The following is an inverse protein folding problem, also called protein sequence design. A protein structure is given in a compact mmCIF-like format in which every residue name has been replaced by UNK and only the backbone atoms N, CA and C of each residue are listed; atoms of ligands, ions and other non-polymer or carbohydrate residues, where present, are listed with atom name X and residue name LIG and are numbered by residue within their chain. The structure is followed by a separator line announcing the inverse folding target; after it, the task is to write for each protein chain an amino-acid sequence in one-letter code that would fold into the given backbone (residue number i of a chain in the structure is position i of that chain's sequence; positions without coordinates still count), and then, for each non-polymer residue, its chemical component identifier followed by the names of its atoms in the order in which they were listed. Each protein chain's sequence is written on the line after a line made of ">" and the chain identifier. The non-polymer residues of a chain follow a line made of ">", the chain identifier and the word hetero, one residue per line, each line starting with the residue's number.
data_IF_848554159426
#
_entry.id   IF_848554159426
#
_cell.length_a   1.000
_cell.length_b   1.000
_cell.length_c   1.000
_cell.angle_alpha   90.00
_cell.angle_beta   90.00
_cell.angle_gamma   90.00
#
_symmetry.space_group_name_H-M   'P 1'
#
loop_
_entity.id
_entity.type
_entity.pdbx_description
1 polymer ?
#
# COMPACT_ATOMS: atom_id res chain seq x y z
N UNK A 1 -28.67 -76.02 15.87
CA UNK A 1 -27.96 -74.65 14.92
C UNK A 1 -27.01 -74.59 16.23
N UNK A 2 -25.90 -74.25 15.91
CA UNK A 2 -24.52 -74.39 16.97
C UNK A 2 -24.33 -72.54 16.64
N UNK A 3 -24.81 -71.54 18.31
CA UNK A 3 -24.14 -70.33 18.06
C UNK A 3 -22.82 -70.55 18.18
N UNK A 4 -22.30 -69.57 17.17
CA UNK A 4 -20.88 -68.99 17.04
C UNK A 4 -20.82 -68.32 18.30
N UNK A 5 -20.23 -68.72 18.99
CA UNK A 5 -19.42 -67.47 19.88
C UNK A 5 -18.01 -66.62 19.62
N UNK A 6 -18.11 -65.74 18.93
CA UNK A 6 -16.90 -65.03 18.96
C UNK A 6 -16.40 -64.54 20.30
N UNK A 7 -15.04 -64.50 20.38
CA UNK A 7 -14.74 -64.21 21.61
C UNK A 7 -14.40 -62.92 21.43
N UNK A 8 -14.55 -61.67 23.14
CA UNK A 8 -14.58 -60.47 23.20
C UNK A 8 -13.21 -59.92 22.12
N UNK A 9 -12.09 -60.22 22.32
CA UNK A 9 -11.46 -59.90 22.28
C UNK A 9 -11.18 -59.40 20.36
N UNK A 10 -11.61 -60.26 19.67
CA UNK A 10 -11.36 -60.67 18.16
C UNK A 10 -13.00 -59.71 17.88
N UNK A 11 -14.07 -59.30 18.98
CA UNK A 11 -14.47 -58.13 18.65
C UNK A 11 -13.94 -56.71 18.38
N UNK A 12 -13.05 -56.32 19.59
CA UNK A 12 -12.35 -55.19 19.66
C UNK A 12 -11.45 -55.19 18.56
N UNK A 13 -10.54 -56.73 17.99
CA UNK A 13 -9.47 -56.27 16.86
C UNK A 13 -10.17 -55.46 15.65
N UNK A 14 -11.77 -56.34 15.74
CA UNK A 14 -12.64 -55.56 14.09
C UNK A 14 -12.96 -54.82 13.95
N UNK A 15 -13.15 -53.72 15.41
CA UNK A 15 -13.32 -52.57 15.81
C UNK A 15 -12.42 -51.63 15.44
N UNK A 16 -10.92 -51.80 15.98
CA UNK A 16 -9.90 -51.72 15.39
C UNK A 16 -9.40 -51.42 13.85
N UNK A 17 -9.88 -52.42 13.02
CA UNK A 17 -9.41 -52.39 11.94
C UNK A 17 -10.51 -51.55 10.73
N UNK A 18 -12.04 -51.89 10.95
CA UNK A 18 -13.20 -50.69 10.83
C UNK A 18 -12.52 -49.54 11.13
N UNK A 19 -11.78 -48.83 11.96
CA UNK A 19 -11.99 -47.22 12.26
C UNK A 19 -10.24 -47.39 11.69
N UNK A 20 -9.62 -48.66 11.17
CA UNK A 20 -8.35 -47.84 10.23
C UNK A 20 -8.94 -48.33 8.74
N UNK A 21 -9.62 -49.02 8.36
CA UNK A 21 -9.97 -48.43 6.78
C UNK A 21 -11.06 -47.72 6.60
N UNK A 22 -11.89 -47.38 7.59
CA UNK A 22 -12.42 -46.08 7.35
C UNK A 22 -11.98 -44.66 7.43
N UNK A 23 -10.84 -44.34 8.29
CA UNK A 23 -9.62 -43.22 8.13
C UNK A 23 -8.97 -43.76 6.45
N UNK A 24 -8.77 -44.81 6.41
CA UNK A 24 -8.30 -44.94 4.76
C UNK A 24 -8.62 -44.65 3.34
N UNK A 25 -10.28 -45.14 3.84
CA UNK A 25 -10.98 -44.73 2.79
C UNK A 25 -11.81 -43.74 2.75
N UNK A 26 -11.41 -42.33 3.65
CA UNK A 26 -11.33 -41.33 3.66
C UNK A 26 -10.48 -40.00 2.50
N UNK A 27 -11.00 -40.15 1.36
CA UNK A 27 -10.02 -39.85 0.35
C UNK A 27 -9.40 -38.29 0.39
N UNK A 28 -8.47 -38.03 0.87
CA UNK A 28 -7.62 -37.11 1.25
C UNK A 28 -7.48 -36.28 0.71
N UNK A 29 -8.42 -35.09 0.67
CA UNK A 29 -7.91 -33.92 -0.25
C UNK A 29 -6.94 -33.48 -0.44
N UNK A 30 -6.54 -33.66 -1.55
CA UNK A 30 -5.07 -33.38 -1.58
C UNK A 30 -4.67 -32.00 -2.13
N UNK A 31 -4.81 -30.91 -1.57
CA UNK A 31 -4.96 -29.53 -2.44
C UNK A 31 -4.19 -29.13 -3.13
N UNK A 32 -4.46 -29.49 -4.67
CA UNK A 32 -3.97 -29.22 -5.62
C UNK A 32 -2.56 -28.32 -5.53
N UNK A 33 -1.46 -28.92 -5.61
CA UNK A 33 -0.53 -28.28 -5.12
C UNK A 33 -0.50 -26.93 -5.64
N UNK A 34 -0.72 -25.74 -4.87
CA UNK A 34 -1.20 -24.22 -5.32
C UNK A 34 0.60 -24.34 -6.09
N UNK A 35 -0.09 -23.82 -7.30
CA UNK A 35 1.26 -23.24 -8.24
C UNK A 35 1.88 -22.26 -7.50
N UNK A 36 3.42 -22.39 -6.84
CA UNK A 36 3.52 -21.50 -6.27
C UNK A 36 3.89 -19.90 -6.93
N UNK A 37 3.25 -19.20 -6.94
CA UNK A 37 2.97 -18.25 -7.86
C UNK A 37 4.75 -17.27 -7.98
N UNK A 38 5.02 -17.80 -9.01
CA UNK A 38 6.83 -16.91 -9.15
C UNK A 38 7.12 -15.92 -8.08
N UNK A 39 7.67 -15.66 -7.37
CA UNK A 39 8.25 -14.60 -6.40
C UNK A 39 8.07 -13.10 -7.52
N UNK A 40 7.66 -12.24 -6.59
CA UNK A 40 7.40 -11.05 -7.86
C UNK A 40 9.09 -10.73 -7.74
N UNK A 41 9.08 -10.14 -8.91
CA UNK A 41 10.71 -9.51 -9.35
C UNK A 41 10.62 -8.22 -8.92
N UNK A 42 11.82 -8.49 -7.27
CA UNK A 42 12.24 -7.10 -6.72
C UNK A 42 13.21 -6.59 -7.01
N UNK A 43 13.93 -5.52 -6.69
CA UNK A 43 15.00 -4.90 -7.58
C UNK A 43 16.01 -5.43 -6.67
N UNK A 44 17.49 -5.41 -6.85
CA UNK A 44 18.29 -6.02 -5.84
C UNK A 44 18.44 -5.22 -4.78
N UNK A 45 18.44 -3.72 -4.90
CA UNK A 45 18.64 -3.06 -3.74
C UNK A 45 17.56 -3.58 -2.74
N UNK A 46 16.00 -3.96 -3.24
CA UNK A 46 14.93 -3.83 -2.16
C UNK A 46 15.66 -5.34 -1.46
N UNK A 47 15.98 -6.82 -2.13
CA UNK A 47 16.34 -8.55 -1.75
C UNK A 47 18.00 -7.44 -0.84
N UNK A 48 18.60 -6.68 -0.91
CA UNK A 48 19.92 -6.68 -0.08
C UNK A 48 19.23 -5.94 1.22
N UNK A 49 18.61 -4.86 1.01
CA UNK A 49 17.32 -4.57 2.02
C UNK A 49 16.50 -5.59 3.09
N UNK A 50 15.95 -6.18 2.54
CA UNK A 50 15.72 -7.58 2.86
C UNK A 50 16.32 -8.27 4.07
N UNK A 51 17.55 -8.53 3.31
CA UNK A 51 18.33 -9.33 3.93
C UNK A 51 19.32 -8.86 5.41
N UNK A 52 19.28 -7.80 5.19
CA UNK A 52 19.75 -6.89 6.15
C UNK A 52 18.69 -7.17 7.45
N UNK A 53 17.14 -6.66 7.04
CA UNK A 53 16.06 -6.91 8.18
C UNK A 53 16.29 -8.00 8.64
N UNK A 54 16.25 -9.11 8.12
CA UNK A 54 16.16 -10.19 8.48
C UNK A 54 17.32 -10.63 8.91
N UNK A 55 18.36 -9.93 9.18
CA UNK A 55 19.53 -10.62 9.95
C UNK A 55 19.20 -9.72 11.42
N UNK A 56 19.11 -8.31 11.10
CA UNK A 56 18.39 -7.47 12.18
C UNK A 56 17.81 -7.71 13.26
N UNK A 57 16.21 -8.92 12.65
CA UNK A 57 15.63 -9.21 13.32
C UNK A 57 15.95 -10.71 14.23
N UNK A 58 17.33 -11.47 13.67
CA UNK A 58 17.75 -12.40 14.21
C UNK A 58 19.12 -12.07 14.96
N UNK A 59 19.58 -11.06 14.57
CA UNK A 59 20.34 -10.76 16.29
C UNK A 59 19.42 -10.14 17.02
N UNK A 60 18.37 -9.05 17.35
CA UNK A 60 17.39 -9.02 17.93
C UNK A 60 16.76 -10.05 19.06
N UNK A 61 16.27 -11.35 17.87
CA UNK A 61 15.23 -12.17 18.90
C UNK A 61 17.02 -13.09 19.86
N UNK A 62 17.86 -13.25 19.34
CA UNK A 62 19.19 -13.70 20.04
C UNK A 62 19.23 -12.56 21.47
N UNK A 63 18.80 -11.37 21.22
CA UNK A 63 19.33 -10.40 22.30
C UNK A 63 17.97 -10.79 23.67
N UNK A 64 17.00 -11.22 23.23
CA UNK A 64 15.92 -11.78 23.83
C UNK A 64 14.64 -10.71 23.35
N UNK A 65 14.70 -10.34 22.09
CA UNK A 65 13.57 -9.41 21.60
C UNK A 65 13.57 -7.75 22.45
N UNK A 66 14.92 -7.35 23.05
CA UNK A 66 14.66 -6.10 23.10
C UNK A 66 13.70 -5.28 22.80
N UNK A 67 12.53 -4.49 23.73
CA UNK A 67 11.96 -3.43 23.71
C UNK A 67 12.00 -2.28 24.22
N UNK A 68 12.60 -1.43 23.32
CA UNK A 68 13.03 0.22 23.38
C UNK A 68 13.38 0.86 22.52
N UNK A 69 13.50 2.22 22.53
CA UNK A 69 14.56 2.88 21.42
C UNK A 69 15.89 3.10 22.25
N UNK A 70 16.37 2.63 23.39
CA UNK A 70 17.88 3.19 23.66
C UNK A 70 18.64 1.43 23.62
N UNK A 71 17.78 0.58 23.25
CA UNK A 71 18.52 -1.12 22.60
C UNK A 71 19.24 -0.83 21.69
N UNK A 72 20.53 -1.32 21.21
CA UNK A 72 21.61 -0.95 20.09
C UNK A 72 20.84 -1.60 18.79
N UNK A 73 19.88 -3.25 19.20
CA UNK A 73 19.59 -3.81 18.31
C UNK A 73 17.96 -3.31 17.83
N UNK A 74 17.33 -2.89 18.68
CA UNK A 74 15.95 -2.28 18.22
C UNK A 74 16.26 -0.95 17.90
N UNK A 75 17.44 -0.13 17.69
CA UNK A 75 17.69 1.08 16.57
C UNK A 75 17.98 0.30 15.34
N UNK A 76 18.89 -0.57 15.22
CA UNK A 76 19.61 -1.61 13.64
C UNK A 76 18.39 -1.98 13.22
N UNK A 77 17.42 -2.69 14.18
CA UNK A 77 16.08 -2.81 13.57
C UNK A 77 15.16 -2.00 12.88
N UNK A 78 15.10 -0.67 13.89
CA UNK A 78 14.47 0.36 13.27
C UNK A 78 15.39 1.01 11.83
N UNK A 79 16.47 0.97 12.22
CA UNK A 79 17.10 1.69 10.90
C UNK A 79 17.08 0.70 9.42
N UNK A 80 17.36 -0.89 9.57
CA UNK A 80 17.02 -1.61 8.63
C UNK A 80 15.44 -1.23 8.31
N UNK A 81 14.49 -1.43 8.68
CA UNK A 81 13.01 -1.51 8.44
C UNK A 81 13.10 -0.07 7.62
N UNK A 82 13.43 0.98 7.92
CA UNK A 82 13.84 2.69 7.29
C UNK A 82 14.57 2.21 5.66
N UNK A 83 15.51 1.83 5.93
CA UNK A 83 16.03 1.36 4.51
C UNK A 83 15.42 0.90 3.61
N UNK A 84 15.10 -0.57 4.03
CA UNK A 84 13.85 -1.28 3.35
C UNK A 84 12.94 -0.56 2.64
N UNK A 85 12.43 0.51 3.30
CA UNK A 85 10.80 1.47 2.66
C UNK A 85 11.78 2.25 1.81
N UNK A 86 12.71 2.89 2.48
CA UNK A 86 13.65 3.78 0.96
C UNK A 86 13.86 3.44 -0.21
N UNK A 87 14.07 1.98 -0.18
CA UNK A 87 14.70 1.19 -1.43
C UNK A 87 13.23 0.68 -2.06
N UNK A 88 12.21 0.13 -1.59
CA UNK A 88 10.94 0.40 -1.87
C UNK A 88 10.38 1.11 -2.85
N UNK A 89 10.23 2.41 -2.17
CA UNK A 89 9.60 3.70 -2.32
C UNK A 89 10.75 4.40 -3.89
N UNK A 90 11.94 4.24 -3.74
CA UNK A 90 12.79 4.39 -4.98
C UNK A 90 12.50 3.33 -6.14
N UNK A 91 12.67 2.16 -5.58
CA UNK A 91 11.96 1.43 -6.63
C UNK A 91 10.46 1.67 -7.57
N UNK A 92 10.03 1.67 -6.63
CA UNK A 92 8.41 1.75 -7.66
C UNK A 92 8.29 3.10 -7.82
N UNK A 93 9.32 4.09 -7.56
CA UNK A 93 9.24 5.68 -8.35
C UNK A 93 10.11 5.38 -9.50
N UNK A 94 10.58 4.74 -9.75
CA UNK A 94 11.58 4.06 -11.02
C UNK A 94 10.61 3.59 -11.87
N UNK A 95 9.80 2.51 -11.02
CA UNK A 95 9.18 1.89 -12.20
C UNK A 95 7.88 2.72 -12.55
N UNK A 96 7.39 3.66 -11.46
CA UNK A 96 6.17 4.87 -12.13
C UNK A 96 6.50 5.14 -13.50
N UNK A 97 8.00 5.84 -13.58
CA UNK A 97 8.20 6.83 -14.24
C UNK A 97 8.70 5.59 -15.76
N UNK A 98 9.14 4.00 -15.63
CA UNK A 98 9.34 3.58 -16.69
C UNK A 98 7.72 2.78 -17.23
N UNK A 99 7.09 3.13 -16.28
CA UNK A 99 5.53 3.02 -16.79
C UNK A 99 5.18 3.92 -17.22
N UNK A 100 5.07 4.93 -16.60
CA UNK A 100 4.90 6.31 -17.84
C UNK A 100 5.82 6.19 -19.53
N UNK A 101 6.45 6.10 -19.01
CA UNK A 101 7.76 6.39 -20.56
C UNK A 101 6.99 4.69 -21.20
N UNK A 102 6.72 3.80 -21.24
CA UNK A 102 6.44 3.03 -21.58
C UNK A 102 4.93 3.58 -22.75
N UNK A 103 3.84 3.81 -21.89
CA UNK A 103 2.31 4.60 -22.06
C UNK A 103 3.26 5.67 -23.02
N UNK A 104 4.04 6.48 -23.08
CA UNK A 104 4.12 7.52 -24.02
C UNK A 104 4.98 7.47 -25.48
N UNK A 105 5.61 6.41 -25.26
CA UNK A 105 6.45 5.89 -26.38
C UNK A 105 5.09 4.56 -26.79
N UNK A 106 4.31 3.99 -26.47
CA UNK A 106 3.65 2.73 -27.58
C UNK A 106 3.01 3.38 -28.82
N UNK A 107 3.47 3.00 -29.81
CA UNK A 107 2.99 2.63 -31.19
C UNK A 107 1.68 2.22 -31.56
N UNK A 108 1.46 0.94 -30.53
CA UNK A 108 -0.16 0.94 -30.69
C UNK A 108 -1.23 0.95 -29.65
N UNK A 109 -2.39 1.28 -30.11
CA UNK A 109 -3.14 1.52 -28.95
C UNK A 109 -3.44 -0.30 -28.42
N UNK A 110 -3.43 -1.07 -29.00
CA UNK A 110 -3.43 -2.33 -27.46
C UNK A 110 -2.64 -2.25 -26.25
N UNK A 111 -1.06 -1.95 -27.07
CA UNK A 111 -0.20 -1.87 -26.16
C UNK A 111 -0.52 -0.89 -24.96
N UNK A 112 -0.91 0.16 -25.27
CA UNK A 112 -0.91 1.49 -24.78
C UNK A 112 -1.79 1.10 -23.54
N UNK A 113 -3.52 0.89 -23.50
CA UNK A 113 -4.67 0.43 -22.71
C UNK A 113 -4.28 -0.43 -21.94
N UNK A 114 -3.31 -1.52 -22.69
CA UNK A 114 -2.42 -2.41 -21.41
C UNK A 114 -2.02 -2.30 -20.48
N UNK A 115 -1.40 -1.07 -20.77
CA UNK A 115 -0.17 -0.67 -19.51
C UNK A 115 -0.71 0.07 -18.84
N UNK A 116 -2.11 1.09 -19.09
CA UNK A 116 -2.95 2.26 -18.86
C UNK A 116 -3.87 0.96 -17.71
N UNK A 117 -4.07 -0.40 -18.39
CA UNK A 117 -5.00 -0.68 -17.45
C UNK A 117 -4.17 -1.25 -16.40
N UNK A 118 -3.10 -1.81 -16.12
CA UNK A 118 -1.66 -2.40 -15.13
C UNK A 118 -1.10 -1.25 -14.37
N UNK A 119 -1.45 0.25 -14.86
CA UNK A 119 -1.37 1.56 -13.87
C UNK A 119 -2.35 2.03 -12.81
N UNK A 120 -3.81 1.27 -13.25
CA UNK A 120 -5.15 1.76 -12.65
C UNK A 120 -4.97 0.38 -11.90
N UNK A 121 -4.34 -0.81 -11.96
CA UNK A 121 -4.56 -1.59 -11.27
C UNK A 121 -5.05 -1.19 -9.78
N UNK A 122 -6.08 -1.63 -9.39
CA UNK A 122 -6.63 -1.46 -7.73
C UNK A 122 -6.75 -0.28 -7.39
N UNK A 123 -7.72 0.71 -8.19
CA UNK A 123 -8.46 1.74 -6.96
C UNK A 123 -9.62 0.78 -6.24
N UNK A 124 -9.34 0.26 -5.67
CA UNK A 124 -10.61 -0.76 -4.26
C UNK A 124 -11.67 0.08 -3.81
N UNK A 125 -11.45 1.23 -3.85
CA UNK A 125 -12.04 2.49 -3.33
C UNK A 125 -12.81 2.72 -4.93
N UNK A 126 -13.46 2.77 -5.46
CA UNK A 126 -14.86 3.16 -5.99
C UNK A 126 -15.00 3.73 -5.85
N UNK A 127 -14.73 5.50 -4.72
CA UNK A 127 -15.97 6.38 -3.39
C UNK A 127 -17.18 6.19 -5.07
N UNK A 128 -17.85 5.08 -4.74
CA UNK A 128 -19.17 5.42 -5.53
C UNK A 128 -20.14 6.48 -4.79
N UNK A 129 -19.52 6.77 -3.93
CA UNK A 129 -20.42 8.25 -3.18
C UNK A 129 -19.03 9.66 -2.51
N UNK A 130 -19.76 10.77 -2.54
CA UNK A 130 -18.68 11.58 -2.22
C UNK A 130 -19.60 12.24 -0.70
N UNK A 131 -18.18 12.71 0.20
CA UNK A 131 -19.40 12.98 1.25
C UNK A 131 -19.05 14.43 1.48
N UNK A 132 -19.79 15.47 1.47
CA UNK A 132 -19.73 17.12 1.21
C UNK A 132 -20.32 17.48 2.17
N UNK A 133 -20.05 18.22 3.30
CA UNK A 133 -21.15 18.93 4.19
C UNK A 133 -22.21 18.02 5.33
N UNK A 134 -21.82 16.47 5.47
CA UNK A 134 -22.48 15.71 5.67
C UNK A 134 -23.24 14.98 5.22
N UNK A 135 -23.77 15.69 3.89
CA UNK A 135 -24.40 14.69 2.95
C UNK A 135 -23.58 13.83 1.80
N UNK A 136 -24.25 12.49 1.99
CA UNK A 136 -23.40 11.28 1.11
C UNK A 136 -24.23 11.76 -0.20
N UNK A 137 -23.51 12.09 -1.34
CA UNK A 137 -23.81 11.90 -2.65
C UNK A 137 -23.39 10.56 -3.20
N UNK A 138 -24.14 10.33 -4.16
CA UNK A 138 -24.03 8.99 -4.91
C UNK A 138 -24.51 8.55 -6.28
N UNK A 139 -25.20 9.91 -6.58
CA UNK A 139 -25.14 9.78 -7.72
C UNK A 139 -24.27 10.57 -8.69
N UNK A 140 -23.66 10.46 -10.29
CA UNK A 140 -22.67 10.93 -11.09
C UNK A 140 -22.71 12.52 -11.05
N UNK A 141 -23.98 12.77 -11.16
CA UNK A 141 -24.81 14.28 -11.70
C UNK A 141 -24.23 14.84 -9.90
N UNK A 142 -25.14 14.54 -9.22
CA UNK A 142 -25.27 15.02 -7.59
C UNK A 142 -23.32 14.95 -7.18
N UNK A 143 -22.19 14.12 -7.62
CA UNK A 143 -21.00 13.96 -6.88
C UNK A 143 -20.20 15.25 -7.88
N UNK A 144 -20.73 15.35 -9.28
CA UNK A 144 -19.77 16.38 -9.79
C UNK A 144 -20.36 17.16 -9.51
N UNK A 145 -21.48 17.81 -9.06
CA UNK A 145 -22.03 18.94 -8.82
C UNK A 145 -21.41 19.24 -7.18
N UNK A 146 -21.21 18.37 -6.84
CA UNK A 146 -20.39 18.49 -5.00
C UNK A 146 -19.41 18.98 -4.94
N UNK A 147 -18.47 18.66 -6.69
CA UNK A 147 -17.48 19.09 -6.07
C UNK A 147 -17.08 20.22 -6.77
N UNK A 148 -18.13 20.33 -7.77
CA UNK A 148 -18.21 22.23 -7.89
C UNK A 148 -18.29 22.93 -6.74
N UNK A 149 -19.09 22.30 -6.46
CA UNK A 149 -19.49 23.34 -4.69
C UNK A 149 -18.40 23.27 -3.87
N UNK A 150 -17.58 22.13 -3.75
CA UNK A 150 -16.54 21.87 -2.97
C UNK A 150 -15.39 23.27 -3.36
N UNK A 151 -15.36 22.82 -4.84
CA UNK A 151 -14.28 24.19 -4.96
C UNK A 151 -14.38 25.59 -5.24
N UNK A 152 -15.60 25.60 -4.99
CA UNK A 152 -16.03 26.81 -5.30
C UNK A 152 -15.90 27.62 -4.05
N UNK A 153 -15.97 26.44 -2.61
CA UNK A 153 -16.11 26.80 -1.42
C UNK A 153 -14.81 27.59 -1.31
N UNK A 154 -13.60 26.38 -1.71
CA UNK A 154 -12.18 26.85 -1.48
C UNK A 154 -12.11 28.27 -2.04
N UNK A 155 -12.18 28.49 -3.35
CA UNK A 155 -11.85 29.50 -4.03
C UNK A 155 -12.88 31.02 -3.27
N UNK A 156 -13.73 30.63 -2.99
CA UNK A 156 -14.53 31.77 -2.34
C UNK A 156 -14.22 32.03 -0.81
N UNK A 157 -13.27 33.02 -0.69
CA UNK A 157 -12.47 33.70 0.70
C UNK A 157 -14.09 34.01 1.55
N UNK A 158 -14.93 34.65 1.08
CA UNK A 158 -15.75 35.25 1.61
C UNK A 158 -16.95 34.54 2.27
N UNK A 159 -16.63 33.13 2.10
CA UNK A 159 -18.39 32.34 2.83
C UNK A 159 -17.01 31.40 4.32
N UNK A 160 -15.94 31.46 4.16
CA UNK A 160 -14.70 30.52 5.31
C UNK A 160 -14.74 31.67 6.91
N UNK A 161 -15.23 31.25 7.73
CA UNK A 161 -15.65 32.33 8.74
C UNK A 161 -13.87 31.65 9.54
N UNK A 162 -13.23 30.53 9.04
CA UNK A 162 -11.91 30.55 9.38
C UNK A 162 -11.00 31.38 8.46
N UNK A 163 -11.35 32.22 7.36
CA UNK A 163 -10.36 33.08 6.27
C UNK A 163 -9.90 34.04 7.22
N UNK A 164 -8.69 33.83 7.65
CA UNK A 164 -8.14 34.90 8.41
C UNK A 164 -7.13 36.31 7.28
N UNK A 165 -7.87 37.26 7.08
CA UNK A 165 -7.67 38.49 5.81
C UNK A 165 -6.18 38.55 6.91
N UNK A 166 -6.29 38.72 8.05
CA UNK A 166 -4.79 39.08 9.00
C UNK A 166 -3.45 38.51 8.22
N UNK A 167 -3.80 36.51 8.01
CA UNK A 167 -2.79 36.23 7.43
C UNK A 167 -2.58 36.36 6.20
N UNK A 168 -3.45 36.62 5.47
CA UNK A 168 -3.25 37.21 3.80
C UNK A 168 -2.12 38.07 3.91
N UNK A 169 -2.51 39.37 4.64
CA UNK A 169 -1.60 40.61 4.48
C UNK A 169 -0.38 40.14 4.84
N UNK A 170 0.00 39.18 5.79
CA UNK A 170 1.51 39.36 5.95
C UNK A 170 1.89 38.34 5.51
N UNK A 171 1.41 37.10 4.65
CA UNK A 171 2.08 36.51 3.78
C UNK A 171 2.81 37.05 2.58
N UNK A 172 1.79 38.40 2.58
CA UNK A 172 1.75 38.94 1.14
C UNK A 172 3.20 40.32 1.50
N UNK A 173 3.10 40.67 2.37
CA UNK A 173 4.10 40.78 2.96
C UNK A 173 5.56 40.72 3.07
N UNK A 174 5.43 39.33 3.37
CA UNK A 174 6.30 38.38 3.82
C UNK A 174 7.09 38.13 2.43
N UNK A 175 6.54 37.90 1.50
CA UNK A 175 6.70 37.45 0.12
C UNK A 175 7.31 38.70 -0.86
N UNK A 176 6.67 40.31 -0.44
CA UNK A 176 7.51 41.33 -1.08
C UNK A 176 8.88 41.89 -0.50
N UNK A 177 9.25 41.58 0.74
CA UNK A 177 10.21 41.60 1.45
C UNK A 177 11.19 40.35 0.66
N UNK A 178 10.87 38.91 0.75
CA UNK A 178 11.89 38.40 -0.04
C UNK A 178 11.98 38.45 -1.73
N UNK A 179 10.85 39.01 -2.19
CA UNK A 179 11.44 39.81 -3.98
C UNK A 179 12.32 40.55 -3.74
N UNK A 180 12.43 41.49 -2.77
CA UNK A 180 12.95 42.91 -2.83
C UNK A 180 14.32 41.91 -2.28
N UNK A 181 14.69 41.38 -1.25
CA UNK A 181 15.85 40.76 -0.72
C UNK A 181 16.90 39.63 -2.20
N UNK A 182 15.93 39.50 -3.33
CA UNK A 182 16.14 38.67 -3.99
C UNK A 182 16.89 39.07 -5.34
N UNK A 183 16.00 40.54 -5.84
CA UNK A 183 16.21 41.64 -6.83
C UNK A 183 18.06 42.02 -6.09
N UNK A 184 17.91 42.35 -4.46
CA UNK A 184 19.07 43.19 -4.40
C UNK A 184 20.22 42.23 -4.03
N UNK A 185 19.88 41.13 -4.33
CA UNK A 185 21.20 39.51 -4.42
C UNK A 185 21.39 39.69 -6.04
N UNK A 186 20.84 40.01 -7.07
CA UNK A 186 20.72 40.11 -8.36
C UNK A 186 20.54 38.60 -8.97
N UNK A 187 19.57 37.92 -7.35
CA UNK A 187 19.02 36.69 -8.67
C UNK A 187 17.57 36.50 -9.03
N UNK A 188 17.62 36.35 -10.53
CA UNK A 188 16.76 36.98 -11.01
C UNK A 188 15.60 36.04 -10.93
N UNK A 189 14.21 36.08 -10.42
CA UNK A 189 13.31 34.81 -9.79
C UNK A 189 12.92 34.69 -11.40
N UNK A 190 12.20 33.63 -12.14
CA UNK A 190 11.68 33.72 -13.56
C UNK A 190 10.04 34.46 -13.11
N UNK A 191 9.59 35.19 -13.90
CA UNK A 191 8.56 35.56 -13.59
C UNK A 191 7.38 34.31 -13.78
N UNK A 192 6.95 33.65 -12.74
CA UNK A 192 5.87 32.85 -12.33
C UNK A 192 4.45 33.99 -12.78
N UNK A 193 3.84 34.02 -13.33
CA UNK A 193 2.37 34.53 -13.50
C UNK A 193 1.69 33.76 -12.31
N UNK A 194 1.33 34.58 -11.63
CA UNK A 194 0.62 34.33 -10.54
C UNK A 194 -0.93 34.61 -11.08
N UNK A 195 -2.13 33.90 -11.75
CA UNK A 195 -3.12 34.24 -11.87
C UNK A 195 -3.95 35.06 -10.79
#
# INVERSE_FOLDING_TARGET
>A
MQAICIPERDIEQLKVALIQATVASIPRFNPAAKKKRPPKARGPDIQAAARLIKHAWWVGMCDGAPRGESHPTAVEMKKAKRNLRKAQRKFYAKKRCSDLDGIMNANDDTTFYKLVRQQRSTCRHLTSCLQHEGKKLTSPEEISDGWAKYFETLATTINDQRYDNSYLKQATEDLNHLQIAFQTRGIKIADTDVP
#
